data_IF_148725114728
#
_entry.id   IF_148725114728
#
_cell.length_a   1.000
_cell.length_b   1.000
_cell.length_c   1.000
_cell.angle_alpha   90.00
_cell.angle_beta   90.00
_cell.angle_gamma   90.00
#
_symmetry.space_group_name_H-M   'P 1'
#
loop_
_entity.id
_entity.type
_entity.pdbx_description
1 polymer ?
#
# COMPACT_ATOMS: atom_id res chain seq x y z
N UNK A 1 11.95 -63.49 -40.03
CA UNK A 1 10.71 -63.59 -39.68
C UNK A 1 10.44 -62.28 -38.94
N UNK A 2 11.57 -61.35 -38.45
CA UNK A 2 11.39 -59.82 -38.02
C UNK A 2 10.35 -58.79 -38.41
N UNK A 3 10.37 -58.77 -39.79
CA UNK A 3 9.31 -57.63 -40.18
C UNK A 3 7.98 -57.75 -40.17
N UNK A 4 7.14 -58.97 -39.67
CA UNK A 4 6.24 -58.58 -40.02
C UNK A 4 5.78 -58.65 -38.68
N UNK A 5 6.11 -58.99 -37.25
CA UNK A 5 6.01 -58.58 -36.16
C UNK A 5 6.30 -57.16 -35.54
N UNK A 6 7.43 -56.82 -35.98
CA UNK A 6 7.38 -55.17 -36.04
C UNK A 6 6.60 -54.14 -36.86
N UNK A 7 5.71 -54.62 -37.67
CA UNK A 7 4.62 -54.10 -38.49
C UNK A 7 3.80 -54.06 -37.63
N UNK A 8 3.17 -55.24 -36.74
CA UNK A 8 1.88 -55.50 -36.19
C UNK A 8 2.20 -55.10 -35.42
N UNK A 9 3.19 -54.72 -33.98
CA UNK A 9 3.60 -53.96 -32.87
C UNK A 9 3.15 -52.37 -33.02
N UNK A 10 3.98 -52.19 -34.44
CA UNK A 10 4.05 -50.17 -34.94
C UNK A 10 2.23 -50.23 -35.28
N UNK A 11 1.56 -50.63 -35.83
CA UNK A 11 0.13 -51.10 -36.06
C UNK A 11 -0.66 -51.00 -34.84
N UNK A 12 -0.26 -51.44 -33.86
CA UNK A 12 -0.75 -52.19 -32.72
C UNK A 12 -0.70 -50.80 -31.81
N UNK A 13 0.68 -49.56 -31.92
CA UNK A 13 0.69 -48.64 -31.40
C UNK A 13 0.00 -47.62 -31.46
N UNK A 14 0.27 -47.43 -33.23
CA UNK A 14 -0.56 -46.34 -33.68
C UNK A 14 -2.16 -46.64 -33.49
N UNK A 15 -2.64 -47.53 -33.36
CA UNK A 15 -4.11 -47.62 -32.71
C UNK A 15 -4.51 -47.40 -31.36
N UNK A 16 -3.60 -47.74 -30.68
CA UNK A 16 -3.45 -46.86 -29.53
C UNK A 16 -3.28 -45.76 -28.74
N UNK A 17 -2.29 -45.19 -29.29
CA UNK A 17 -1.96 -43.87 -30.07
C UNK A 17 -3.63 -42.91 -30.29
N UNK A 18 -3.95 -43.67 -31.60
CA UNK A 18 -5.18 -42.80 -32.10
C UNK A 18 -6.46 -43.18 -31.45
N UNK A 19 -6.90 -44.24 -30.70
CA UNK A 19 -7.88 -44.36 -29.61
C UNK A 19 -7.38 -43.60 -28.46
N UNK A 20 -6.09 -43.62 -27.86
CA UNK A 20 -6.46 -42.73 -26.82
C UNK A 20 -6.25 -41.31 -27.10
N UNK A 21 -5.64 -40.50 -28.25
CA UNK A 21 -5.80 -39.30 -28.86
C UNK A 21 -6.92 -38.72 -29.33
N UNK A 22 -8.31 -39.80 -29.46
CA UNK A 22 -9.59 -39.21 -29.88
C UNK A 22 -10.35 -39.28 -29.02
N UNK A 23 -10.21 -40.31 -28.02
CA UNK A 23 -10.83 -40.40 -26.55
C UNK A 23 -10.04 -39.00 -25.23
N UNK A 24 -8.96 -38.50 -25.26
CA UNK A 24 -8.48 -37.49 -24.47
C UNK A 24 -9.29 -36.44 -25.56
N UNK A 25 -9.38 -36.11 -26.72
CA UNK A 25 -9.69 -35.04 -27.40
C UNK A 25 -11.94 -35.02 -26.78
N UNK A 26 -12.06 -36.09 -27.07
CA UNK A 26 -13.37 -36.04 -26.71
C UNK A 26 -13.67 -35.23 -24.91
N UNK A 27 -12.68 -36.27 -24.35
CA UNK A 27 -12.91 -35.93 -23.18
C UNK A 27 -12.49 -33.87 -23.19
N UNK A 28 -11.98 -33.78 -23.80
CA UNK A 28 -11.24 -32.21 -23.61
C UNK A 28 -12.51 -31.23 -23.99
N UNK A 29 -13.58 -31.90 -25.56
CA UNK A 29 -14.65 -31.36 -25.88
C UNK A 29 -15.49 -30.69 -24.56
N UNK A 30 -15.77 -32.52 -24.17
CA UNK A 30 -16.97 -32.70 -23.20
C UNK A 30 -16.37 -31.60 -21.80
N UNK A 31 -15.22 -32.00 -21.40
CA UNK A 31 -15.08 -31.07 -20.23
C UNK A 31 -14.89 -29.44 -20.35
N UNK A 32 -14.79 -28.74 -21.70
CA UNK A 32 -15.02 -27.54 -22.56
C UNK A 32 -16.53 -27.14 -22.08
N UNK A 33 -16.80 -28.03 -22.74
CA UNK A 33 -18.35 -28.04 -22.76
C UNK A 33 -19.37 -27.67 -21.63
N UNK A 34 -18.74 -28.86 -20.20
CA UNK A 34 -19.65 -28.88 -19.04
C UNK A 34 -19.12 -27.33 -18.32
N UNK A 35 -17.86 -26.87 -18.16
CA UNK A 35 -17.17 -25.82 -17.99
C UNK A 35 -17.75 -24.42 -18.45
N UNK A 36 -18.31 -24.46 -19.93
CA UNK A 36 -18.96 -23.04 -20.02
C UNK A 36 -20.50 -23.03 -19.80
N UNK A 37 -20.77 -24.08 -19.20
CA UNK A 37 -22.54 -24.08 -18.65
C UNK A 37 -22.35 -24.08 -17.35
N UNK A 38 -21.28 -23.93 -16.34
CA UNK A 38 -20.94 -23.36 -15.22
C UNK A 38 -20.27 -24.49 -14.14
N UNK A 39 -19.94 -23.62 -12.99
CA UNK A 39 -18.68 -24.71 -12.34
C UNK A 39 -19.02 -25.60 -12.17
N UNK A 40 -17.68 -26.58 -12.54
CA UNK A 40 -17.65 -28.18 -12.29
C UNK A 40 -17.82 -28.15 -10.18
N UNK A 41 -18.00 -28.85 -9.37
CA UNK A 41 -17.90 -29.43 -8.35
C UNK A 41 -16.50 -30.32 -7.98
N UNK A 42 -15.40 -29.95 -7.19
CA UNK A 42 -14.46 -30.70 -6.61
C UNK A 42 -14.26 -30.70 -5.54
N UNK A 43 -15.34 -31.22 -5.09
CA UNK A 43 -16.05 -31.04 -3.33
C UNK A 43 -14.96 -32.42 -2.58
N UNK A 44 -14.74 -33.33 -3.84
CA UNK A 44 -14.26 -34.37 -3.34
C UNK A 44 -12.67 -33.98 -2.84
N UNK A 45 -12.22 -32.91 -3.90
CA UNK A 45 -10.71 -31.96 -3.14
C UNK A 45 -10.80 -31.68 -1.98
N UNK A 46 -11.73 -31.62 -1.70
CA UNK A 46 -11.53 -30.22 -0.14
C UNK A 46 -11.18 -31.03 0.85
N UNK A 47 -11.10 -32.10 1.15
CA UNK A 47 -10.72 -32.92 2.20
C UNK A 47 -9.29 -32.97 1.74
N UNK A 48 -8.40 -33.03 0.66
CA UNK A 48 -7.02 -33.03 0.44
C UNK A 48 -6.78 -31.75 0.69
N UNK A 49 -7.35 -30.57 0.49
CA UNK A 49 -7.15 -28.95 0.29
C UNK A 49 -7.15 -28.57 1.86
N UNK A 50 -8.21 -29.28 2.31
CA UNK A 50 -8.53 -29.18 4.22
C UNK A 50 -6.98 -29.67 4.42
N UNK A 51 -6.26 -30.92 4.71
CA UNK A 51 -5.33 -31.68 4.96
C UNK A 51 -4.21 -31.54 4.44
N UNK A 52 -4.09 -30.57 3.40
CA UNK A 52 -2.85 -29.99 2.94
C UNK A 52 -2.25 -28.43 3.74
N UNK A 53 -3.29 -27.81 3.79
CA UNK A 53 -3.46 -26.38 4.86
C UNK A 53 -3.26 -27.04 6.02
N UNK A 54 -3.70 -27.92 6.49
CA UNK A 54 -3.70 -28.39 7.94
C UNK A 54 -2.19 -28.64 8.32
N UNK A 55 -1.32 -28.63 7.15
CA UNK A 55 0.27 -29.06 7.66
C UNK A 55 0.73 -27.49 7.81
N UNK A 56 0.03 -26.33 7.29
CA UNK A 56 0.66 -25.11 7.32
C UNK A 56 0.72 -24.37 8.75
N UNK A 57 -0.02 -24.78 9.52
CA UNK A 57 0.14 -24.42 11.35
C UNK A 57 -0.85 -25.53 11.73
N UNK A 58 -0.27 -26.09 12.80
CA UNK A 58 -0.80 -26.89 13.96
C UNK A 58 -1.92 -26.39 14.52
N UNK A 59 -2.33 -25.22 14.72
CA UNK A 59 -3.12 -24.50 15.97
C UNK A 59 -3.84 -24.09 14.96
N UNK A 60 -3.81 -24.14 14.00
CA UNK A 60 -5.22 -23.20 12.86
C UNK A 60 -6.00 -24.72 12.09
N UNK A 61 -7.02 -24.30 12.55
CA UNK A 61 -7.66 -25.55 11.56
C UNK A 61 -8.67 -24.86 10.96
N UNK A 62 -8.37 -24.74 9.38
CA UNK A 62 -9.29 -24.56 7.88
C UNK A 62 -10.25 -25.16 7.39
N UNK A 63 -11.13 -24.42 7.05
CA UNK A 63 -12.63 -25.20 7.24
C UNK A 63 -12.91 -24.59 5.64
N UNK A 64 -13.48 -24.78 4.41
CA UNK A 64 -13.57 -24.88 3.10
C UNK A 64 -15.45 -25.34 3.20
N UNK A 65 -16.08 -24.45 2.84
CA UNK A 65 -17.41 -25.10 2.42
C UNK A 65 -17.65 -25.61 1.08
N UNK A 66 -16.97 -25.24 0.34
CA UNK A 66 -16.98 -25.63 -1.00
C UNK A 66 -15.80 -25.58 -2.25
N UNK A 67 -15.47 -26.74 -2.86
CA UNK A 67 -14.39 -26.14 -3.72
C UNK A 67 -15.22 -26.52 -5.25
N UNK A 68 -14.75 -25.68 -6.05
CA UNK A 68 -15.48 -25.61 -7.28
C UNK A 68 -14.42 -25.17 -8.57
N UNK A 69 -14.22 -26.04 -9.47
CA UNK A 69 -13.72 -25.25 -10.64
C UNK A 69 -14.19 -24.78 -11.77
N UNK A 70 -13.74 -23.10 -12.17
CA UNK A 70 -14.30 -22.16 -12.71
C UNK A 70 -13.32 -21.93 -14.02
N UNK A 71 -14.18 -21.81 -14.97
CA UNK A 71 -13.41 -21.29 -16.21
C UNK A 71 -14.00 -19.73 -16.55
N UNK A 72 -13.09 -18.97 -16.36
CA UNK A 72 -13.73 -17.71 -17.15
C UNK A 72 -13.12 -16.84 -18.23
N UNK A 73 -12.89 -17.99 -19.17
CA UNK A 73 -12.80 -17.56 -20.75
C UNK A 73 -11.68 -18.24 -20.94
N UNK A 74 -11.36 -18.03 -22.35
CA UNK A 74 -10.36 -18.39 -23.42
C UNK A 74 -8.54 -17.47 -22.69
N UNK A 75 -9.03 -16.83 -22.25
CA UNK A 75 -7.89 -15.59 -21.79
C UNK A 75 -7.62 -15.62 -20.45
N UNK A 76 -8.30 -17.05 -19.13
CA UNK A 76 -7.57 -16.99 -17.96
C UNK A 76 -7.73 -18.76 -17.94
N UNK A 77 -6.68 -18.75 -17.15
CA UNK A 77 -6.44 -20.71 -16.75
C UNK A 77 -7.94 -21.13 -15.90
N UNK A 78 -7.92 -22.68 -15.94
CA UNK A 78 -8.61 -23.35 -15.20
C UNK A 78 -8.07 -22.96 -13.71
N UNK A 79 -8.97 -21.95 -12.59
CA UNK A 79 -8.93 -21.75 -11.71
C UNK A 79 -9.65 -22.52 -10.28
N UNK A 80 -9.20 -23.20 -9.39
CA UNK A 80 -9.83 -23.77 -8.30
C UNK A 80 -10.42 -22.76 -7.34
N UNK A 81 -11.30 -22.90 -7.36
CA UNK A 81 -12.12 -21.47 -6.60
C UNK A 81 -12.78 -22.71 -4.95
N UNK A 82 -12.50 -21.40 -4.36
CA UNK A 82 -12.97 -22.45 -2.81
C UNK A 82 -13.98 -21.62 -2.06
N UNK A 83 -15.52 -21.65 -1.27
CA UNK A 83 -16.32 -20.45 -0.79
C UNK A 83 -16.64 -20.86 0.69
N UNK A 84 -16.53 -19.55 0.90
CA UNK A 84 -16.17 -19.28 2.28
C UNK A 84 -14.81 -19.79 3.19
N UNK A 85 -14.25 -19.82 3.21
CA UNK A 85 -12.98 -19.91 3.91
C UNK A 85 -12.91 -19.80 4.94
N UNK A 86 -12.82 -20.41 6.31
CA UNK A 86 -12.67 -20.13 7.53
C UNK A 86 -11.52 -20.38 7.64
N UNK A 87 -10.74 -19.69 9.02
CA UNK A 87 -9.54 -19.83 9.85
C UNK A 87 -9.63 -20.19 10.90
N UNK A 88 -9.78 -21.30 12.11
CA UNK A 88 -10.30 -21.24 13.27
C UNK A 88 -9.56 -21.58 14.06
N UNK A 89 -9.00 -21.05 15.11
CA UNK A 89 -7.84 -21.23 16.39
C UNK A 89 -7.71 -22.36 17.73
N UNK A 90 -7.37 -22.51 18.15
CA UNK A 90 -7.75 -23.95 18.85
C UNK A 90 -8.88 -23.46 20.03
N UNK A 91 -9.40 -22.34 20.16
CA UNK A 91 -10.25 -22.36 20.80
C UNK A 91 -11.84 -22.12 20.04
N UNK A 92 -11.65 -22.18 19.03
CA UNK A 92 -12.48 -22.20 17.58
C UNK A 92 -13.00 -20.58 17.55
N UNK A 93 -11.94 -19.90 18.17
CA UNK A 93 -11.79 -18.73 17.40
C UNK A 93 -11.92 -18.47 16.26
N UNK A 94 -12.30 -17.23 15.27
CA UNK A 94 -12.39 -16.77 14.32
C UNK A 94 -11.17 -16.34 13.73
N UNK A 95 -10.44 -16.29 13.57
CA UNK A 95 -8.56 -15.96 12.42
C UNK A 95 -8.93 -15.16 11.46
N UNK A 96 -9.67 -16.14 10.64
CA UNK A 96 -9.85 -15.33 9.15
C UNK A 96 -11.19 -15.93 8.45
N UNK A 97 -11.60 -14.58 7.65
CA UNK A 97 -12.54 -15.08 6.90
C UNK A 97 -12.42 -14.57 5.56
N UNK A 98 -12.76 -15.84 4.38
CA UNK A 98 -12.04 -15.00 2.96
C UNK A 98 -13.96 -16.03 2.09
N UNK A 99 -14.64 -14.91 1.70
CA UNK A 99 -16.09 -15.50 0.92
C UNK A 99 -15.65 -16.27 -0.05
N UNK A 100 -14.35 -15.77 -0.59
CA UNK A 100 -14.41 -16.13 -2.12
C UNK A 100 -12.28 -16.32 -2.16
N UNK A 101 -11.62 -17.49 -2.52
CA UNK A 101 -10.56 -17.64 -2.64
C UNK A 101 -10.35 -18.54 -4.18
N UNK A 102 -9.47 -18.38 -4.91
CA UNK A 102 -8.85 -18.67 -5.95
C UNK A 102 -7.26 -19.41 -5.94
N UNK A 103 -7.30 -20.48 -5.96
CA UNK A 103 -6.16 -21.23 -6.07
C UNK A 103 -5.39 -22.10 -7.42
N UNK A 104 -4.21 -21.12 -7.65
CA UNK A 104 -3.11 -22.28 -8.79
C UNK A 104 -2.04 -22.70 -7.89
N UNK A 105 -2.41 -24.10 -8.99
CA UNK A 105 -0.93 -25.28 -8.29
C UNK A 105 0.36 -25.09 -8.84
N UNK A 106 1.28 -25.62 -8.10
CA UNK A 106 2.56 -25.93 -9.30
C UNK A 106 2.64 -27.08 -9.74
N UNK A 107 3.03 -26.68 -11.19
CA UNK A 107 2.75 -27.93 -12.08
C UNK A 107 3.79 -28.76 -11.91
N UNK A 108 5.06 -28.41 -11.34
CA UNK A 108 6.18 -28.88 -10.93
C UNK A 108 5.67 -30.08 -9.87
N UNK A 109 5.13 -29.85 -8.60
CA UNK A 109 4.55 -29.49 -7.63
C UNK A 109 4.00 -31.14 -8.22
N UNK A 110 2.86 -30.88 -8.51
CA UNK A 110 2.16 -31.70 -9.23
C UNK A 110 2.61 -33.05 -9.84
N UNK A 111 3.86 -32.67 -10.84
CA UNK A 111 4.30 -34.24 -11.20
C UNK A 111 5.00 -35.04 -10.47
N UNK A 112 5.43 -34.44 -9.13
CA UNK A 112 5.85 -35.09 -8.07
C UNK A 112 4.79 -35.68 -6.97
N UNK A 113 3.97 -35.65 -7.70
CA UNK A 113 2.34 -35.62 -6.27
C UNK A 113 2.73 -35.42 -5.43
N UNK A 114 2.66 -33.82 -5.29
CA UNK A 114 2.69 -32.92 -4.29
C UNK A 114 1.76 -31.36 -4.54
N UNK A 115 0.38 -31.16 -3.87
CA UNK A 115 -0.33 -30.38 -3.98
C UNK A 115 0.23 -29.24 -3.78
N UNK A 116 0.96 -28.14 -4.48
CA UNK A 116 1.51 -27.19 -3.42
C UNK A 116 1.00 -26.04 -4.18
N UNK A 117 0.49 -24.93 -3.43
CA UNK A 117 -0.17 -23.72 -4.08
C UNK A 117 0.82 -22.95 -4.44
N UNK A 118 0.78 -22.35 -5.73
CA UNK A 118 1.27 -21.26 -6.57
C UNK A 118 0.95 -19.66 -6.21
N UNK A 119 -0.37 -19.47 -6.52
CA UNK A 119 -1.01 -18.03 -6.20
C UNK A 119 -2.11 -18.58 -5.47
N UNK A 120 -2.08 -17.36 -4.25
CA UNK A 120 -3.79 -17.73 -3.82
C UNK A 120 -4.47 -16.33 -4.10
N UNK A 121 -5.88 -16.11 -4.52
CA UNK A 121 -6.32 -14.88 -4.85
C UNK A 121 -7.30 -14.94 -3.77
N UNK A 122 -7.78 -13.92 -3.01
CA UNK A 122 -8.33 -13.35 -2.08
C UNK A 122 -9.90 -12.48 -2.66
N UNK A 123 -11.06 -12.96 -3.04
CA UNK A 123 -12.19 -11.64 -3.34
C UNK A 123 -13.00 -11.93 -1.90
N UNK A 124 -12.84 -10.13 -2.37
CA UNK A 124 -14.09 -9.25 -0.81
C UNK A 124 -13.59 -9.55 0.37
N UNK A 125 -12.38 -10.52 0.94
CA UNK A 125 -11.79 -10.13 2.25
C UNK A 125 -12.08 -8.93 2.93
N UNK A 126 -12.74 -9.48 4.61
CA UNK A 126 -12.55 -7.51 5.59
C UNK A 126 -11.01 -8.32 6.25
N UNK A 127 -10.32 -6.80 6.01
CA UNK A 127 -9.15 -7.02 6.79
C UNK A 127 -9.09 -5.76 8.25
N UNK A 128 -8.45 -5.86 8.95
CA UNK A 128 -8.20 -4.86 9.58
C UNK A 128 -6.73 -4.55 9.97
N UNK A 129 -5.89 -3.09 10.35
CA UNK A 129 -5.31 -2.34 10.02
C UNK A 129 -4.88 -1.66 11.08
N UNK A 130 -3.89 -2.17 12.42
CA UNK A 130 -4.33 -1.60 13.57
C UNK A 130 -2.90 -0.66 13.63
N UNK A 131 -2.30 0.77 14.28
CA UNK A 131 -1.53 1.39 14.95
C UNK A 131 -1.33 1.47 16.25
N UNK A 132 -0.46 0.86 17.03
CA UNK A 132 -0.54 0.60 18.35
C UNK A 132 0.57 2.15 18.69
N UNK A 133 -0.17 2.60 19.76
CA UNK A 133 0.67 3.72 20.64
C UNK A 133 1.85 3.96 20.46
N UNK A 134 2.88 2.66 20.44
CA UNK A 134 4.28 2.99 20.22
C UNK A 134 5.05 2.46 18.29
N UNK A 135 3.88 2.96 17.47
CA UNK A 135 3.95 2.94 16.40
C UNK A 135 4.05 1.92 15.25
N UNK A 136 4.15 0.38 15.93
CA UNK A 136 4.23 -0.41 15.43
C UNK A 136 2.46 -0.69 14.60
N UNK A 137 2.85 -1.25 13.67
CA UNK A 137 1.54 -2.06 13.07
C UNK A 137 1.18 -3.18 12.79
N UNK A 138 0.42 -3.36 12.88
CA UNK A 138 -0.07 -4.86 12.73
C UNK A 138 -1.60 -5.13 11.48
N UNK A 139 -1.52 -6.01 10.99
CA UNK A 139 -2.42 -6.40 9.77
C UNK A 139 -3.10 -7.72 10.02
N UNK A 140 -4.58 -7.94 9.94
CA UNK A 140 -4.92 -9.09 10.38
C UNK A 140 -6.38 -8.70 9.23
N UNK A 141 -7.02 -9.97 9.43
CA UNK A 141 -8.48 -10.42 9.27
C UNK A 141 -9.51 -9.22 10.43
N UNK A 142 -10.47 -8.80 9.60
CA UNK A 142 -11.54 -7.89 10.45
C UNK A 142 -12.21 -9.08 11.31
N UNK A 143 -11.79 -9.48 12.29
CA UNK A 143 -12.18 -10.59 13.41
C UNK A 143 -11.73 -10.16 15.06
N UNK A 144 -12.14 -10.98 15.67
CA UNK A 144 -12.21 -10.49 17.30
C UNK A 144 -10.80 -11.28 18.02
N UNK A 145 -10.42 -11.95 17.25
CA UNK A 145 -9.46 -13.11 17.25
C UNK A 145 -7.72 -12.47 17.30
N UNK A 146 -7.03 -12.26 18.28
CA UNK A 146 -5.57 -11.66 18.02
C UNK A 146 -4.75 -12.86 17.01
N UNK A 147 -5.31 -14.19 17.30
CA UNK A 147 -4.59 -14.84 15.98
C UNK A 147 -4.20 -14.24 14.76
N UNK A 148 -5.61 -14.01 14.17
CA UNK A 148 -5.44 -12.98 13.08
C UNK A 148 -4.37 -12.05 12.41
N UNK A 149 -3.87 -11.52 13.56
CA UNK A 149 -2.28 -11.04 13.22
C UNK A 149 -0.99 -11.73 13.19
N UNK A 150 -1.20 -12.88 13.82
CA UNK A 150 0.03 -13.77 13.85
C UNK A 150 -0.27 -14.68 12.07
N UNK A 151 -1.56 -15.07 11.88
CA UNK A 151 -1.68 -15.58 10.49
C UNK A 151 -1.23 -14.64 9.61
N UNK A 152 -1.70 -13.59 9.54
CA UNK A 152 -1.41 -12.42 8.32
C UNK A 152 0.87 -12.38 8.60
N UNK A 153 1.12 -12.35 9.09
CA UNK A 153 2.54 -12.88 10.07
C UNK A 153 2.73 -13.98 9.21
N UNK A 154 2.27 -15.19 9.61
CA UNK A 154 2.73 -16.05 9.14
C UNK A 154 2.03 -16.40 7.26
N UNK A 155 1.49 -15.83 7.03
CA UNK A 155 1.31 -15.63 5.70
C UNK A 155 2.46 -14.55 4.59
N UNK A 156 2.90 -13.21 5.43
CA UNK A 156 4.05 -12.93 4.67
C UNK A 156 5.14 -13.93 5.04
N UNK A 157 5.47 -14.53 5.77
CA UNK A 157 7.02 -15.34 6.09
C UNK A 157 6.80 -16.35 4.97
N UNK A 158 5.41 -17.04 4.60
CA UNK A 158 5.55 -18.19 3.77
C UNK A 158 5.60 -17.57 2.46
N UNK A 159 5.38 -16.32 1.95
CA UNK A 159 5.08 -15.89 0.77
C UNK A 159 6.67 -15.52 0.51
N UNK A 160 7.73 -14.72 1.71
CA UNK A 160 8.69 -14.84 1.60
C UNK A 160 9.87 -15.72 1.58
N UNK A 161 9.64 -16.92 2.27
CA UNK A 161 10.37 -18.14 2.09
C UNK A 161 11.00 -18.88 0.31
N UNK A 162 11.89 -19.27 0.89
CA UNK A 162 12.69 -20.00 -0.51
C UNK A 162 12.06 -21.19 -1.12
N UNK A 163 11.55 -21.22 -1.76
CA UNK A 163 10.87 -22.61 -2.40
C UNK A 163 11.65 -24.11 -1.93
N UNK A 164 11.18 -25.06 -1.16
CA UNK A 164 11.37 -26.15 -0.37
C UNK A 164 10.33 -27.35 -1.55
N UNK A 165 11.32 -28.09 -1.89
CA UNK A 165 10.58 -29.04 -3.09
C UNK A 165 9.57 -30.14 -1.54
N UNK A 166 10.10 -30.06 -0.56
CA UNK A 166 9.39 -30.93 0.65
C UNK A 166 8.17 -30.22 1.31
N UNK A 167 8.27 -28.84 1.44
CA UNK A 167 6.82 -28.29 1.89
C UNK A 167 6.23 -27.45 1.09
N UNK A 168 4.87 -27.95 1.08
CA UNK A 168 3.87 -27.40 -0.03
C UNK A 168 3.31 -25.78 -0.18
N UNK A 169 3.42 -25.37 0.73
CA UNK A 169 3.48 -23.74 0.88
C UNK A 169 4.33 -22.90 0.65
N UNK A 170 5.59 -23.60 0.68
CA UNK A 170 6.61 -22.95 0.07
C UNK A 170 6.68 -22.22 -1.41
N UNK A 171 6.22 -23.10 -2.12
CA UNK A 171 6.10 -22.60 -3.56
C UNK A 171 5.12 -21.67 -4.05
N UNK A 172 4.25 -20.90 -2.53
CA UNK A 172 3.78 -19.55 -2.96
C UNK A 172 4.65 -18.85 -3.33
N UNK A 173 4.33 -18.05 -4.79
CA UNK A 173 4.83 -16.87 -5.05
C UNK A 173 4.16 -16.08 -5.38
N UNK A 174 2.80 -15.63 -5.03
CA UNK A 174 2.15 -14.57 -5.48
C UNK A 174 0.42 -14.54 -4.66
N UNK A 175 0.43 -13.26 -4.26
CA UNK A 175 -1.13 -13.13 -3.04
C UNK A 175 -1.65 -12.13 -3.86
N UNK A 176 -2.51 -12.20 -3.87
CA UNK A 176 -3.68 -11.17 -4.93
C UNK A 176 -5.01 -10.91 -3.64
N UNK A 177 -5.48 -10.08 -3.63
CA UNK A 177 -6.23 -9.66 -3.11
C UNK A 177 -7.45 -8.41 -3.75
N UNK A 178 -8.76 -8.64 -3.99
CA UNK A 178 -9.39 -8.10 -4.84
C UNK A 178 -10.52 -7.91 -4.23
N UNK A 179 -11.40 -6.19 -4.32
CA UNK A 179 -12.35 -5.72 -3.81
C UNK A 179 -12.03 -5.93 -2.50
N UNK A 180 -10.77 -5.70 -1.50
CA UNK A 180 -11.03 -5.36 -0.02
C UNK A 180 -11.60 -4.89 0.23
N UNK A 181 -12.30 -4.69 2.05
CA UNK A 181 -12.69 -3.83 2.58
C UNK A 181 -11.73 -3.74 4.09
N UNK A 182 -10.84 -2.48 3.95
CA UNK A 182 -10.09 -2.29 5.18
C UNK A 182 -10.21 -1.28 6.02
N UNK A 183 -10.61 -1.84 7.33
CA UNK A 183 -10.67 -0.58 8.26
C UNK A 183 -9.26 -0.71 9.38
N UNK A 184 -8.84 0.86 9.51
CA UNK A 184 -7.89 1.34 9.59
C UNK A 184 -7.98 1.82 11.45
N UNK A 185 -7.31 1.42 12.37
CA UNK A 185 -7.75 1.95 13.61
C UNK A 185 -6.18 2.22 13.82
N UNK A 186 -6.00 3.82 14.33
CA UNK A 186 -4.66 4.55 14.87
C UNK A 186 -5.04 4.90 16.20
N UNK A 187 -4.50 3.96 17.12
CA UNK A 187 -4.20 4.35 18.40
C UNK A 187 -3.87 5.21 19.18
N UNK A 188 -2.50 5.83 18.23
CA UNK A 188 -1.84 7.24 18.48
C UNK A 188 -2.51 8.32 18.27
N UNK A 189 -2.99 8.60 16.98
CA UNK A 189 -3.89 9.01 16.31
C UNK A 189 -5.56 9.02 17.18
N UNK A 190 -5.88 8.31 17.45
CA UNK A 190 -7.29 8.03 18.17
C UNK A 190 -8.30 7.86 17.02
N UNK A 191 -7.95 7.55 16.02
CA UNK A 191 -8.77 7.59 14.83
C UNK A 191 -9.24 6.32 13.89
N UNK A 192 -10.35 6.32 13.09
CA UNK A 192 -10.75 5.33 12.41
C UNK A 192 -11.39 5.68 11.27
N UNK A 193 -10.55 4.79 10.13
CA UNK A 193 -11.33 5.12 9.03
C UNK A 193 -11.05 3.95 7.75
N UNK A 194 -11.60 3.89 6.88
CA UNK A 194 -11.82 2.73 5.87
C UNK A 194 -11.69 3.09 4.20
N UNK A 195 -10.93 1.91 4.06
CA UNK A 195 -10.21 1.88 2.37
C UNK A 195 -11.61 0.57 1.88
N UNK A 196 -12.51 1.01 1.48
CA UNK A 196 -13.24 -0.37 0.33
C UNK A 196 -12.48 -0.44 -0.93
N UNK A 197 -12.79 -1.21 -1.86
CA UNK A 197 -12.69 -2.18 -2.41
C UNK A 197 -11.04 -2.17 -2.83
N UNK A 198 -10.60 -2.32 -1.76
CA UNK A 198 -8.85 -2.30 -1.63
C UNK A 198 -8.44 -3.24 -2.82
N UNK A 199 -6.95 -3.21 -3.66
CA UNK A 199 -6.93 -4.30 -4.23
C UNK A 199 -5.22 -3.82 -3.96
N UNK A 200 -4.63 -5.67 -3.68
CA UNK A 200 -3.41 -5.92 -3.16
C UNK A 200 -2.90 -6.66 -4.09
N UNK A 201 -1.84 -6.88 -4.88
CA UNK A 201 -0.85 -7.52 -5.02
C UNK A 201 0.53 -7.56 -4.48
N UNK A 202 1.08 -8.95 -4.23
CA UNK A 202 1.97 -8.66 -3.44
C UNK A 202 2.82 -9.86 -4.47
N UNK A 203 4.15 -10.08 -4.58
CA UNK A 203 4.55 -11.43 -5.16
C UNK A 203 6.52 -11.19 -4.68
N UNK A 204 6.52 -12.80 -4.23
CA UNK A 204 8.30 -12.89 -4.01
C UNK A 204 9.10 -12.25 -5.43
N UNK A 205 10.34 -12.00 -4.97
CA UNK A 205 11.60 -11.64 -6.37
C UNK A 205 12.47 -12.88 -5.65
N UNK A 206 13.54 -12.66 -6.09
CA UNK A 206 14.87 -13.23 -5.96
C UNK A 206 15.37 -12.38 -4.33
N UNK A 207 14.78 -11.26 -4.19
CA UNK A 207 15.73 -10.40 -2.56
C UNK A 207 14.47 -10.33 -1.99
N UNK A 208 13.46 -10.96 -1.65
CA UNK A 208 12.35 -10.81 -0.82
C UNK A 208 10.90 -10.23 -1.52
N UNK A 209 10.09 -9.27 -1.30
CA UNK A 209 9.12 -8.92 -1.97
C UNK A 209 8.57 -7.76 -2.60
N UNK A 210 7.89 -7.65 -3.51
CA UNK A 210 7.14 -6.95 -4.56
C UNK A 210 5.71 -6.60 -4.54
N UNK A 211 4.99 -5.34 -4.06
CA UNK A 211 3.78 -5.15 -3.67
C UNK A 211 3.00 -4.05 -4.72
N UNK A 212 1.94 -4.21 -4.90
CA UNK A 212 1.62 -3.29 -5.89
C UNK A 212 0.12 -3.27 -4.84
N UNK A 213 -0.16 -1.64 -4.42
CA UNK A 213 -1.70 -1.35 -3.60
C UNK A 213 -2.29 -0.27 -4.49
N UNK A 214 -3.59 -0.58 -4.74
CA UNK A 214 -4.31 0.69 -5.09
C UNK A 214 -5.49 0.32 -4.14
N UNK A 215 -6.19 2.01 -3.44
CA UNK A 215 -7.32 1.99 -2.79
C UNK A 215 -7.94 3.48 -2.67
N UNK A 216 -9.17 3.10 -2.23
CA UNK A 216 -9.97 4.37 -2.43
C UNK A 216 -10.13 4.82 -0.54
N UNK A 217 -9.44 5.78 0.00
CA UNK A 217 -9.85 6.38 1.36
C UNK A 217 -10.76 6.48 1.35
N UNK A 218 -11.73 6.35 2.26
CA UNK A 218 -13.04 7.24 2.76
C UNK A 218 -12.89 7.83 3.99
N UNK A 219 -12.61 8.72 4.49
CA UNK A 219 -12.45 9.40 6.11
C UNK A 219 -12.99 11.12 5.29
N UNK A 220 -13.76 11.00 6.61
CA UNK A 220 -14.46 12.38 6.71
C UNK A 220 -15.57 12.97 6.08
N UNK A 221 -16.34 12.02 4.97
CA UNK A 221 -16.85 11.79 4.23
C UNK A 221 -16.51 12.31 2.70
N UNK A 222 -15.04 12.12 2.86
CA UNK A 222 -14.33 12.36 1.56
C UNK A 222 -13.32 11.13 1.23
N UNK A 223 -13.54 10.87 -0.36
CA UNK A 223 -13.11 9.98 -0.92
C UNK A 223 -11.82 10.55 -1.44
N UNK A 224 -10.78 9.63 -1.42
CA UNK A 224 -9.16 10.29 -1.78
C UNK A 224 -8.69 8.77 -2.66
N UNK A 225 -7.69 8.56 -3.56
CA UNK A 225 -7.13 7.53 -4.70
C UNK A 225 -5.46 7.99 -4.10
N UNK A 226 -5.29 6.31 -3.86
CA UNK A 226 -4.24 6.39 -3.18
C UNK A 226 -3.47 4.95 -4.17
N UNK A 227 -2.10 5.01 -4.46
CA UNK A 227 -1.37 3.99 -4.90
C UNK A 227 -0.42 4.08 -4.33
N UNK A 228 0.01 2.41 -4.01
CA UNK A 228 1.12 2.25 -3.71
C UNK A 228 2.35 1.30 -4.13
N UNK A 229 3.02 1.37 -4.20
CA UNK A 229 4.20 0.68 -4.77
C UNK A 229 5.29 0.35 -4.06
N UNK A 230 5.55 -1.04 -3.85
CA UNK A 230 6.54 -1.43 -2.65
C UNK A 230 7.26 -2.13 -2.82
N UNK A 231 8.78 -2.52 -2.04
CA UNK A 231 10.08 -3.39 -2.64
C UNK A 231 9.89 -3.99 -1.09
N UNK A 232 9.95 -5.23 -0.23
CA UNK A 232 10.42 -5.44 0.91
C UNK A 232 12.07 -6.10 0.50
N UNK A 233 12.82 -5.73 0.99
CA UNK A 233 14.39 -6.53 0.53
C UNK A 233 14.57 -6.82 1.93
N UNK A 234 14.63 -8.18 1.92
CA UNK A 234 15.09 -9.35 3.51
C UNK A 234 16.35 -9.34 4.06
N UNK A 235 17.07 -9.29 3.23
CA UNK A 235 18.44 -9.40 3.23
C UNK A 235 19.01 -8.04 4.39
N UNK A 236 18.21 -6.96 4.07
CA UNK A 236 18.33 -5.69 4.39
C UNK A 236 17.10 -5.31 5.66
N UNK A 237 16.07 -6.19 5.61
CA UNK A 237 15.21 -5.91 6.17
C UNK A 237 14.36 -4.64 5.90
N UNK A 238 14.50 -3.91 4.82
CA UNK A 238 13.97 -2.49 4.49
C UNK A 238 12.80 -2.83 3.67
N UNK A 239 12.17 -1.16 3.57
CA UNK A 239 11.15 -1.25 2.85
C UNK A 239 11.05 -0.05 2.35
N UNK A 240 11.18 -0.06 0.60
CA UNK A 240 11.19 0.86 -0.21
C UNK A 240 9.91 1.14 -0.95
N UNK A 241 9.24 2.32 -0.54
CA UNK A 241 7.44 2.13 -0.73
C UNK A 241 7.55 4.10 -1.51
N UNK A 242 6.92 3.88 -2.73
CA UNK A 242 6.51 4.64 -3.61
C UNK A 242 5.39 4.87 -3.20
N UNK A 243 4.15 6.29 -3.34
CA UNK A 243 2.66 6.48 -2.82
C UNK A 243 2.67 7.83 -3.66
N UNK A 244 1.52 7.22 -4.41
CA UNK A 244 0.78 8.26 -5.88
C UNK A 244 -0.42 8.71 -4.44
N UNK A 245 -1.39 9.72 -5.10
CA UNK A 245 -2.21 10.32 -4.59
C UNK A 245 -2.37 11.39 -5.19
N UNK A 246 -4.30 11.53 -5.35
CA UNK A 246 -4.62 12.48 -5.73
C UNK A 246 -5.74 13.02 -5.24
N UNK A 247 -6.03 14.48 -5.89
CA UNK A 247 -7.27 15.21 -4.92
C UNK A 247 -7.49 15.12 -3.43
N UNK A 248 -6.25 14.90 -2.65
CA UNK A 248 -6.26 15.02 -0.91
C UNK A 248 -6.63 15.94 -0.44
N UNK A 249 -7.77 16.02 -0.12
CA UNK A 249 -7.93 17.88 0.71
C UNK A 249 -7.92 17.46 2.65
N UNK A 250 -6.33 17.97 2.87
CA UNK A 250 -6.39 17.71 4.31
C UNK A 250 -7.03 18.10 5.28
N UNK A 251 -7.64 19.12 5.09
CA UNK A 251 -8.69 19.49 6.05
C UNK A 251 -10.09 18.52 6.65
N UNK A 252 -9.88 17.76 5.71
CA UNK A 252 -10.82 16.53 6.04
C UNK A 252 -10.79 15.79 6.81
N UNK A 253 -9.35 15.60 7.54
CA UNK A 253 -8.39 14.68 8.32
C UNK A 253 -8.75 15.59 9.62
N UNK A 254 -8.87 16.76 9.67
CA UNK A 254 -8.57 17.39 11.09
C UNK A 254 -10.13 17.38 11.80
N UNK A 255 -11.24 16.94 11.20
CA UNK A 255 -12.34 17.05 11.95
C UNK A 255 -12.07 15.41 12.75
N UNK A 256 -11.04 14.35 12.18
CA UNK A 256 -11.36 13.00 12.63
C UNK A 256 -10.44 13.06 14.45
N UNK A 257 -9.77 13.70 14.47
CA UNK A 257 -8.55 13.69 15.52
C UNK A 257 -8.82 14.73 15.93
N UNK A 258 -8.58 15.53 16.95
CA UNK A 258 -7.73 16.92 17.90
C UNK A 258 -6.21 17.19 17.55
N UNK A 259 -5.85 15.73 17.33
CA UNK A 259 -4.27 15.64 17.03
C UNK A 259 -4.15 16.03 15.80
N UNK A 260 -4.86 16.19 14.83
CA UNK A 260 -4.68 16.51 13.24
C UNK A 260 -5.39 17.80 12.93
N UNK A 261 -5.89 18.41 14.28
CA UNK A 261 -6.45 19.91 13.86
C UNK A 261 -5.27 20.96 13.32
N UNK A 262 -4.31 21.05 13.11
CA UNK A 262 -2.92 21.58 12.33
C UNK A 262 -3.42 21.49 10.85
N UNK A 263 -3.98 20.52 10.53
CA UNK A 263 -4.51 19.72 8.96
C UNK A 263 -5.85 21.21 8.84
N UNK A 264 -6.48 21.55 9.40
CA UNK A 264 -7.53 21.96 9.21
C UNK A 264 -7.28 23.74 8.23
N UNK A 265 -6.38 23.95 8.25
CA UNK A 265 -5.65 25.18 7.55
C UNK A 265 -5.30 24.79 6.21
N UNK A 266 -5.41 23.31 5.52
CA UNK A 266 -5.05 23.18 4.38
C UNK A 266 -6.29 22.60 3.49
N UNK A 267 -6.64 24.03 3.35
CA UNK A 267 -8.08 23.37 2.51
C UNK A 267 -8.08 23.96 0.63
N UNK A 268 -6.59 22.72 0.27
CA UNK A 268 -6.88 22.47 -1.41
C UNK A 268 -6.63 21.22 -1.42
N UNK A 269 -7.14 20.66 -2.74
CA UNK A 269 -6.77 19.35 -3.12
C UNK A 269 -4.86 19.56 -3.58
N UNK A 270 -4.61 18.77 -2.98
CA UNK A 270 -2.99 18.11 -3.10
C UNK A 270 -2.90 16.77 -4.13
N UNK A 271 -2.15 16.68 -4.58
CA UNK A 271 -1.80 15.77 -5.31
C UNK A 271 -0.12 15.09 -5.53
N UNK A 272 0.49 14.30 -5.58
CA UNK A 272 1.46 14.31 -6.05
C UNK A 272 2.02 12.70 -5.79
N UNK A 273 3.68 12.50 -5.07
CA UNK A 273 4.53 11.29 -4.81
C UNK A 273 5.12 11.36 -3.43
N UNK A 274 5.06 10.44 -2.73
CA UNK A 274 6.01 10.44 -1.61
C UNK A 274 6.84 9.34 -1.67
N UNK A 275 7.90 9.17 -1.22
CA UNK A 275 9.01 8.21 -1.43
C UNK A 275 9.52 7.50 -0.21
N UNK A 276 9.45 6.64 0.41
CA UNK A 276 9.62 5.83 2.01
C UNK A 276 10.78 5.14 1.92
N UNK A 277 12.11 5.18 2.04
CA UNK A 277 13.18 4.04 2.69
C UNK A 277 12.96 4.13 4.06
N UNK A 278 12.55 3.17 4.87
CA UNK A 278 12.64 2.77 6.05
C UNK A 278 13.01 0.82 6.58
N UNK A 279 13.74 0.68 7.59
CA UNK A 279 13.94 -0.22 8.25
C UNK A 279 13.01 -1.12 8.62
N UNK A 280 13.24 -2.46 8.97
CA UNK A 280 11.66 -3.15 9.61
C UNK A 280 11.64 -2.63 11.14
N UNK A 281 12.49 -2.21 11.81
CA UNK A 281 12.68 -1.77 13.33
C UNK A 281 11.96 0.18 13.02
N UNK A 282 11.86 0.52 11.96
CA UNK A 282 10.74 1.62 11.88
C UNK A 282 12.01 3.06 12.00
N UNK A 283 12.96 2.29 11.85
CA UNK A 283 13.91 3.64 11.62
C UNK A 283 13.95 4.62 9.93
N UNK A 284 13.58 5.70 9.67
CA UNK A 284 13.57 5.90 8.50
C UNK A 284 14.70 6.83 7.66
N UNK A 285 15.49 5.88 6.73
CA UNK A 285 16.58 6.21 5.73
C UNK A 285 16.25 7.65 5.26
N UNK A 286 15.09 7.00 4.30
CA UNK A 286 14.97 8.46 3.53
C UNK A 286 13.31 9.08 3.51
N UNK A 287 13.53 10.21 3.01
CA UNK A 287 11.48 10.54 3.29
C UNK A 287 11.53 11.63 1.85
N UNK A 288 11.48 11.49 0.66
CA UNK A 288 11.06 11.86 -0.49
C UNK A 288 9.76 12.56 -1.41
N UNK A 289 8.81 13.97 -1.01
CA UNK A 289 8.18 14.43 -1.45
C UNK A 289 7.92 15.78 -2.65
N UNK A 290 7.14 14.91 -3.68
CA UNK A 290 6.66 15.88 -4.84
C UNK A 290 5.47 16.57 -4.89
N UNK A 291 4.87 17.50 -4.19
CA UNK A 291 3.95 17.44 -3.93
C UNK A 291 3.07 18.54 -4.73
N UNK A 292 1.99 19.03 -5.22
CA UNK A 292 1.43 20.20 -5.81
C UNK A 292 -0.01 20.13 -5.22
N UNK A 293 -0.41 21.38 -5.06
CA UNK A 293 -1.62 21.63 -5.03
C UNK A 293 -2.21 22.40 -6.00
N UNK A 294 -4.09 22.33 -6.64
CA UNK A 294 -4.23 23.83 -6.91
C UNK A 294 -5.21 24.74 -6.41
N UNK A 295 -5.94 25.41 -6.71
CA UNK A 295 -7.03 26.35 -5.83
C UNK A 295 -7.39 26.11 -4.63
N UNK A 296 -7.18 26.90 -3.74
CA UNK A 296 -8.25 26.53 -2.56
C UNK A 296 -7.39 27.92 -1.28
N UNK A 297 -7.41 27.56 -0.34
CA UNK A 297 -6.99 27.88 1.00
C UNK A 297 -6.06 28.01 1.85
N UNK A 298 -4.89 28.37 2.52
CA UNK A 298 -4.27 27.85 3.23
C UNK A 298 -4.61 28.99 4.32
N UNK A 299 -4.16 28.82 5.88
CA UNK A 299 -4.66 29.05 7.06
C UNK A 299 -3.41 28.71 8.21
N UNK A 300 -3.10 29.26 9.36
CA UNK A 300 -2.93 28.63 10.25
C UNK A 300 -3.71 28.62 11.40
N UNK A 301 -3.98 27.23 11.72
CA UNK A 301 -4.99 27.07 12.92
C UNK A 301 -5.01 28.39 13.79
N UNK A 302 -6.10 28.96 14.42
CA UNK A 302 -6.40 30.14 15.54
C UNK A 302 -5.07 29.31 16.85
N UNK A 303 -5.31 28.06 17.24
CA UNK A 303 -5.01 27.53 18.68
C UNK A 303 -2.79 27.50 18.13
N UNK A 304 -2.48 27.41 17.01
CA UNK A 304 -1.38 26.89 16.91
C UNK A 304 -0.57 28.25 16.95
N UNK A 305 -1.06 29.34 16.06
CA UNK A 305 -1.02 30.38 15.44
C UNK A 305 -1.00 31.41 16.97
N UNK A 306 -1.71 31.20 18.02
CA UNK A 306 -1.95 31.50 19.58
C UNK A 306 -0.40 30.96 19.90
N UNK A 307 -0.08 29.67 19.81
CA UNK A 307 0.71 28.74 20.51
C UNK A 307 2.23 29.32 20.42
N UNK A 308 2.83 30.21 18.90
CA UNK A 308 3.53 30.91 18.36
C UNK A 308 4.00 31.94 18.83
N UNK A 309 2.74 32.52 19.08
CA UNK A 309 2.91 34.27 19.71
C UNK A 309 2.34 35.05 18.01
N UNK A 310 1.85 34.32 17.43
CA UNK A 310 1.47 34.82 16.08
C UNK A 310 0.23 34.66 15.53
N UNK A 311 -0.47 35.72 16.16
CA UNK A 311 -2.05 35.18 16.27
C UNK A 311 -2.12 35.80 14.35
N UNK A 312 -1.68 36.64 13.99
CA UNK A 312 -1.82 37.05 12.08
C UNK A 312 -1.96 35.94 11.11
N UNK A 313 -0.93 35.17 11.77
CA UNK A 313 -0.74 33.74 10.53
C UNK A 313 -2.26 32.80 10.75
N UNK A 314 -3.22 32.78 11.37
CA UNK A 314 -4.26 32.60 11.24
C UNK A 314 -5.33 32.89 10.32
N UNK A 315 -5.18 34.00 9.13
CA UNK A 315 -5.73 34.63 8.26
C UNK A 315 -5.69 33.53 7.59
N UNK A 316 -6.58 33.51 6.76
CA UNK A 316 -7.05 32.92 5.79
C UNK A 316 -6.64 33.46 4.09
N UNK A 317 -5.88 32.45 3.36
CA UNK A 317 -4.99 32.82 2.44
C UNK A 317 -5.75 32.12 1.08
N UNK A 318 -6.27 32.95 0.34
CA UNK A 318 -6.18 32.28 -1.08
C UNK A 318 -5.14 32.17 -1.89
N UNK A 319 -5.00 30.89 -2.22
CA UNK A 319 -3.91 30.18 -3.38
C UNK A 319 -4.47 30.07 -4.45
N UNK A 320 -3.46 30.29 -5.30
CA UNK A 320 -3.68 29.84 -6.97
C UNK A 320 -3.17 27.87 -7.07
N UNK A 321 -2.03 28.24 -6.27
CA UNK A 321 -1.10 26.72 -6.40
C UNK A 321 -0.24 26.74 -5.54
N UNK A 322 -0.04 25.79 -4.96
CA UNK A 322 1.34 25.21 -4.23
C UNK A 322 1.77 24.43 -4.99
N UNK A 323 3.16 24.61 -4.73
CA UNK A 323 4.31 23.07 -5.34
C UNK A 323 5.04 23.03 -4.15
N UNK A 324 5.30 21.94 -3.55
CA UNK A 324 6.27 21.27 -1.95
C UNK A 324 6.96 20.50 -2.55
N UNK A 325 8.44 20.43 -2.95
CA UNK A 325 9.10 19.44 -3.29
C UNK A 325 10.63 19.14 -2.23
N UNK A 326 10.82 17.85 -1.42
CA UNK A 326 12.13 17.85 -0.67
C UNK A 326 12.37 16.46 -0.54
N UNK A 327 13.63 16.56 0.54
CA UNK A 327 13.61 15.16 1.02
C UNK A 327 14.55 15.50 2.53
N UNK A 328 13.80 14.42 3.44
CA UNK A 328 14.73 13.81 4.56
C UNK A 328 15.96 12.57 4.25
N UNK A 329 16.57 13.04 4.97
CA UNK A 329 18.37 12.05 4.81
C UNK A 329 18.22 11.43 6.31
N UNK A 330 18.00 10.06 6.00
CA UNK A 330 18.23 9.85 8.16
C UNK A 330 19.76 9.83 8.55
N UNK A 331 20.75 9.61 7.64
CA UNK A 331 21.58 9.50 8.26
C UNK A 331 22.88 10.37 8.69
N UNK A 332 22.08 11.95 7.63
CA UNK A 332 22.68 13.28 7.93
C UNK A 332 21.43 14.09 8.72
N UNK A 333 20.38 13.81 9.29
CA UNK A 333 19.29 14.03 9.95
C UNK A 333 18.99 15.42 9.43
N UNK A 334 18.95 15.14 7.82
CA UNK A 334 18.83 16.83 6.96
C UNK A 334 17.53 16.41 6.58
N UNK A 335 16.68 17.77 6.69
CA UNK A 335 15.94 18.05 5.61
C UNK A 335 15.84 18.62 4.28
N UNK A 336 15.92 18.32 3.26
CA UNK A 336 16.40 19.88 2.09
C UNK A 336 14.95 19.53 1.42
N UNK A 337 14.67 21.27 1.44
CA UNK A 337 13.42 22.02 0.68
C UNK A 337 14.20 22.19 -0.67
N UNK A 338 13.92 21.42 -1.86
CA UNK A 338 13.92 21.75 -2.92
C UNK A 338 13.84 22.96 -3.79
N UNK A 339 12.33 23.14 -3.56
CA UNK A 339 11.24 24.04 -3.95
C UNK A 339 10.07 24.15 -2.73
N UNK A 340 9.91 25.47 -2.78
CA UNK A 340 8.16 25.56 -2.19
C UNK A 340 8.04 26.96 -2.70
N UNK A 341 6.99 26.61 -3.64
CA UNK A 341 6.31 27.52 -4.50
C UNK A 341 4.62 27.60 -3.55
N UNK A 342 4.16 29.27 -3.76
CA UNK A 342 2.70 29.38 -3.69
C UNK A 342 2.68 30.54 -4.10
N UNK A 343 1.43 30.06 -4.79
CA UNK A 343 1.12 31.37 -6.18
C UNK A 343 -0.24 31.87 -5.53
N UNK A 344 -0.28 33.09 -5.14
CA UNK A 344 -1.32 33.62 -4.36
C UNK A 344 -2.53 34.49 -5.46
N UNK A 345 -1.99 34.24 -7.04
CA UNK A 345 -2.64 34.72 -7.84
C UNK A 345 -2.56 36.18 -8.12
N UNK A 346 -3.08 36.46 -9.08
CA UNK A 346 -3.40 38.20 -9.36
C UNK A 346 -4.29 39.26 -8.39
N UNK A 347 -3.76 40.21 -7.46
CA UNK A 347 -4.30 41.16 -6.16
C UNK A 347 -3.97 39.89 -4.97
N UNK A 348 -3.22 39.13 -5.33
CA UNK A 348 -3.17 37.99 -3.94
C UNK A 348 -2.59 39.17 -2.74
N UNK A 349 -2.59 39.00 -1.16
CA UNK A 349 -3.15 39.86 -0.41
C UNK A 349 -2.35 38.87 1.07
N UNK A 350 -1.41 39.60 1.74
CA UNK A 350 -1.21 38.61 3.09
C UNK A 350 -1.06 40.18 4.07
N UNK A 351 -1.64 39.90 5.03
CA UNK A 351 -2.08 40.89 6.22
C UNK A 351 -0.91 40.36 7.25
N UNK A 352 0.19 42.14 6.95
CA UNK A 352 0.94 41.62 8.20
C UNK A 352 0.68 42.42 9.68
N UNK A 353 1.05 41.62 10.81
CA UNK A 353 0.06 42.56 12.63
C UNK A 353 0.71 43.63 12.52
N UNK A 354 0.59 44.38 13.58
CA UNK A 354 1.58 45.42 14.22
C UNK A 354 3.00 44.87 14.45
N UNK A 355 3.54 45.86 14.75
CA UNK A 355 3.61 46.89 14.48
C UNK A 355 3.50 47.62 13.21
N UNK A 356 3.56 46.56 12.04
CA UNK A 356 3.27 46.53 10.31
C UNK A 356 1.77 47.48 10.25
N UNK A 357 1.07 45.99 10.34
CA UNK A 357 -0.50 46.77 10.11
C UNK A 357 -1.09 46.82 8.88
N UNK A 358 -0.78 46.45 8.11
CA UNK A 358 -0.33 46.37 6.77
C UNK A 358 -0.91 45.16 5.72
N UNK A 359 -2.11 45.50 4.93
CA UNK A 359 -2.06 44.31 3.61
C UNK A 359 -1.00 44.48 2.95
N UNK A 360 -0.15 43.75 2.87
CA UNK A 360 0.97 43.33 1.77
C UNK A 360 0.54 43.01 0.17
N UNK A 361 0.24 43.21 -1.14
CA UNK A 361 0.61 42.53 -1.65
C UNK A 361 1.22 41.64 -2.16
N UNK A 362 0.47 40.31 -2.51
CA UNK A 362 1.53 39.37 -2.83
C UNK A 362 1.48 38.52 -4.22
N UNK A 363 2.31 38.16 -4.93
CA UNK A 363 1.83 37.23 -6.42
C UNK A 363 2.26 35.50 -5.98
N UNK A 364 3.27 36.12 -5.42
CA UNK A 364 3.96 34.33 -5.29
C UNK A 364 5.28 34.50 -4.29
N UNK A 365 5.42 33.64 -3.40
CA UNK A 365 6.56 33.03 -2.31
C UNK A 365 7.06 32.08 -2.95
N UNK A 366 8.50 32.25 -3.28
CA UNK A 366 9.68 30.81 -3.54
C UNK A 366 10.57 30.90 -2.29
N UNK A 367 10.49 29.45 -1.85
CA UNK A 367 11.57 29.20 -0.89
C UNK A 367 12.24 27.54 -1.53
N UNK A 368 13.64 28.03 -1.19
CA UNK A 368 14.62 26.84 -0.93
C UNK A 368 15.49 26.95 0.28
N UNK A 369 16.00 25.67 0.99
CA UNK A 369 16.69 26.00 2.01
C UNK A 369 16.94 24.20 2.63
N UNK A 370 17.64 24.07 3.64
CA UNK A 370 17.74 22.93 4.58
C UNK A 370 17.87 23.30 5.97
N UNK A 371 17.42 21.92 6.64
CA UNK A 371 17.26 22.01 8.54
C UNK A 371 18.49 21.15 8.67
N UNK A 372 19.07 20.68 9.36
CA UNK A 372 20.27 20.19 10.10
C UNK A 372 19.43 19.93 11.25
N UNK A 373 18.86 18.49 11.66
CA UNK A 373 18.74 18.60 13.14
C UNK A 373 19.53 18.09 13.81
N UNK A 374 20.66 17.20 13.62
CA UNK A 374 21.99 17.20 14.59
C UNK A 374 22.86 18.68 14.71
N UNK A 375 22.61 19.63 14.36
CA UNK A 375 22.90 21.36 14.81
C UNK A 375 21.73 22.13 14.73
N UNK A 376 20.75 21.91 15.10
CA UNK A 376 19.65 22.56 15.31
C UNK A 376 19.95 23.82 13.98
N UNK A 377 20.36 23.68 12.75
CA UNK A 377 21.15 24.26 12.10
C UNK A 377 20.13 24.91 10.73
N UNK A 378 19.27 26.13 10.69
CA UNK A 378 18.28 26.56 9.50
C UNK A 378 19.51 26.94 8.75
N UNK A 379 19.43 26.38 6.89
CA UNK A 379 19.78 27.30 6.25
C UNK A 379 18.78 27.58 4.79
N UNK A 380 18.31 28.70 4.80
CA UNK A 380 17.44 29.28 4.27
C UNK A 380 18.40 30.15 2.75
N UNK A 381 18.60 29.17 1.53
CA UNK A 381 19.20 29.35 0.75
C UNK A 381 18.62 30.57 -0.10
N UNK A 382 17.50 30.98 0.26
CA UNK A 382 16.03 31.95 -0.89
C UNK A 382 15.00 31.86 -0.45
N UNK A 383 14.57 32.86 0.19
CA UNK A 383 13.11 33.35 0.04
C UNK A 383 12.53 34.12 -0.89
N UNK A 384 12.25 34.19 -2.06
CA UNK A 384 11.68 35.40 -3.05
C UNK A 384 10.13 35.38 -2.67
N UNK A 385 9.77 36.96 -2.62
CA UNK A 385 8.29 37.38 -2.47
C UNK A 385 8.37 38.21 -4.00
N UNK A 386 7.36 37.79 -4.49
CA UNK A 386 6.67 39.07 -5.64
C UNK A 386 5.76 39.54 -4.91
N UNK A 387 5.62 40.73 -5.01
CA UNK A 387 5.14 41.84 -3.81
C UNK A 387 3.90 42.75 -5.31
N UNK A 388 3.74 42.04 -6.18
CA UNK A 388 3.16 42.96 -7.11
C UNK A 388 3.41 43.93 -7.81
N UNK A 389 4.63 43.83 -7.71
CA UNK A 389 5.78 44.91 -8.56
C UNK A 389 7.27 44.90 -7.95
N UNK A 390 7.20 45.18 -6.66
CA UNK A 390 8.88 45.21 -6.32
C UNK A 390 9.09 43.62 -5.84
N UNK A 391 10.23 42.87 -6.04
CA UNK A 391 10.43 41.77 -5.47
C UNK A 391 11.41 41.93 -3.96
N UNK A 392 11.43 40.92 -3.75
CA UNK A 392 12.01 40.95 -2.17
C UNK A 392 12.82 40.03 -1.91
N UNK A 393 13.93 39.42 -1.40
CA UNK A 393 14.82 38.65 -1.59
C UNK A 393 15.28 37.92 -0.34
N UNK A 394 15.71 36.99 0.51
CA UNK A 394 16.14 37.07 1.94
C UNK A 394 16.79 35.74 1.50
N UNK A 395 18.32 35.46 2.44
CA UNK A 395 18.85 34.42 2.62
C UNK A 395 19.02 34.93 3.90
N UNK A 396 19.19 33.39 4.88
CA UNK A 396 19.60 33.45 6.08
C UNK A 396 19.84 32.03 6.29
N UNK A 397 20.86 32.44 7.14
CA UNK A 397 20.97 31.33 8.29
C UNK A 397 21.55 31.38 9.68
N UNK A 398 20.60 30.05 10.29
CA UNK A 398 20.32 30.14 11.96
C UNK A 398 20.99 29.19 12.52
N UNK A 399 21.64 29.07 13.89
CA UNK A 399 21.89 28.34 14.33
C UNK A 399 21.16 28.25 15.61
N UNK A 400 20.39 27.26 16.20
CA UNK A 400 19.80 27.00 17.07
C UNK A 400 20.06 26.89 18.90
N UNK A 401 21.76 26.95 18.57
CA UNK A 401 22.33 26.29 19.89
C UNK A 401 22.97 27.75 20.73
N UNK A 402 23.28 28.47 20.19
CA UNK A 402 23.07 30.29 20.36
C UNK A 402 21.82 30.99 20.47
N UNK A 403 22.08 32.02 21.59
CA UNK A 403 20.70 32.79 21.70
C UNK A 403 21.08 34.19 20.77
N UNK A 404 22.07 33.86 19.45
CA UNK A 404 22.07 34.75 18.48
C UNK A 404 21.70 34.11 17.11
N UNK A 405 20.55 35.18 16.54
CA UNK A 405 19.81 34.93 15.27
C UNK A 405 20.89 35.82 14.65
N UNK A 406 22.23 35.10 13.65
CA UNK A 406 23.14 36.00 12.79
C UNK A 406 22.49 36.02 11.35
N UNK A 407 21.77 37.37 11.27
CA UNK A 407 20.78 37.82 9.74
C UNK A 407 22.19 38.22 8.69
N UNK A 408 22.22 37.18 8.31
CA UNK A 408 23.14 37.61 7.03
C UNK A 408 22.76 37.84 5.38
N UNK A 409 22.02 38.94 5.17
CA UNK A 409 21.71 39.41 4.19
C UNK A 409 22.80 39.91 2.95
N UNK A 410 22.77 39.32 1.96
CA UNK A 410 23.86 39.26 0.92
C UNK A 410 22.80 40.17 -0.27
N UNK A 411 22.59 41.58 -0.54
CA UNK A 411 22.62 41.89 -1.31
C UNK A 411 22.26 42.56 -2.56
#
# INVERSE_FOLDING_TARGET
MTNRFFRRLLRGTVHLLGGLGAGLAIMMIFSAWKLSSGPISLAFLTPYIESTLATFHKSLRIHLDDTILTWAGWERTLDIRVLNVRVLGEDDSLVASIPELSLSLSAKALIKGMVAPKSIEMFRPSLKVERHRDGTMEVGFNTESPASQEFMRLMFSVLLAEPDPTHPMSFLSRVNIFDADIEVFDQRLETKWSAPNAQVQLWRTANGIKGDVTMDVLIGGTKANVSVLGTYLASEGRFDLGVDFNAVTPAAFASISPKLSMLAGMELPFQGTLTFSMLSDGSVESFGFDVGASKGALSIPIKTAQSMGFLSLAQRVEVTGVEFRGRYEGTSEKVEINSLNVDFGEGGKIYLPEPIEHEMPIKSLNARGRYLWNTSRLELDVLELDLDGPKASIALNMNGEDDGVSIGASG
#
